data_IF_697643142786
#
_entry.id   IF_697643142786
#
_cell.length_a   1.000
_cell.length_b   1.000
_cell.length_c   1.000
_cell.angle_alpha   90.00
_cell.angle_beta   90.00
_cell.angle_gamma   90.00
#
_symmetry.space_group_name_H-M   'P 1'
#
loop_
_entity.id
_entity.type
_entity.pdbx_description
1 polymer ?
#
# COMPACT_ATOMS: atom_id res chain seq x y z
N UNK A 1 -3.73 -3.79 -4.74
CA UNK A 1 -3.49 -4.90 -4.91
C UNK A 1 -4.76 -5.44 -4.83
N UNK A 2 -5.35 -6.24 -6.92
CA UNK A 2 -6.80 -6.29 -6.67
C UNK A 2 -6.99 -7.72 -6.79
N UNK A 3 -8.23 -8.39 -7.02
CA UNK A 3 -8.85 -9.43 -6.74
C UNK A 3 -9.58 -10.53 -6.33
N UNK A 4 -10.00 -11.34 -6.23
CA UNK A 4 -11.41 -11.85 -5.91
C UNK A 4 -11.29 -12.95 -5.08
N UNK A 5 -12.43 -13.05 -4.24
CA UNK A 5 -12.66 -13.87 -3.15
C UNK A 5 -13.06 -15.62 -4.11
N UNK A 6 -12.71 -16.77 -3.56
CA UNK A 6 -13.26 -17.81 -4.05
C UNK A 6 -14.85 -18.23 -4.75
N UNK A 7 -15.72 -17.67 -3.97
CA UNK A 7 -17.20 -16.92 -4.29
C UNK A 7 -17.10 -15.88 -6.03
N UNK A 8 -16.20 -15.61 -6.63
CA UNK A 8 -16.09 -14.64 -7.86
C UNK A 8 -16.94 -13.04 -7.47
N UNK A 9 -16.67 -12.71 -6.15
CA UNK A 9 -16.65 -11.19 -5.85
C UNK A 9 -15.58 -10.77 -5.62
N UNK A 10 -15.06 -9.64 -6.30
CA UNK A 10 -14.69 -8.33 -6.62
C UNK A 10 -13.70 -8.11 -5.01
N UNK A 11 -12.64 -7.82 -4.88
CA UNK A 11 -12.08 -6.64 -3.85
C UNK A 11 -10.76 -6.60 -3.92
N UNK A 12 -10.37 -5.24 -3.65
CA UNK A 12 -9.05 -4.67 -3.31
C UNK A 12 -8.63 -4.67 -2.15
N UNK A 13 -7.32 -4.73 -2.10
CA UNK A 13 -6.43 -4.89 -0.88
C UNK A 13 -5.04 -3.60 -0.79
N UNK A 14 -5.32 -2.72 0.70
CA UNK A 14 -4.36 -2.02 0.58
C UNK A 14 -3.22 -2.70 1.84
N UNK A 15 -2.36 -3.06 1.31
CA UNK A 15 -1.33 -3.55 2.58
C UNK A 15 -1.04 -2.45 3.44
N UNK A 16 -1.10 -2.33 4.63
CA UNK A 16 -0.47 -1.56 5.84
C UNK A 16 0.76 -1.95 6.79
N UNK A 17 0.68 -2.62 6.52
CA UNK A 17 2.16 -3.58 7.38
C UNK A 17 2.08 -5.06 6.95
N UNK A 18 3.55 -5.15 6.86
CA UNK A 18 4.52 -6.28 6.72
C UNK A 18 4.09 -7.07 7.81
N UNK A 19 3.94 -8.10 8.60
CA UNK A 19 4.52 -9.02 9.89
C UNK A 19 5.94 -9.70 9.67
N UNK A 20 5.60 -10.77 10.90
CA UNK A 20 6.80 -11.97 10.57
C UNK A 20 6.27 -13.05 9.24
N UNK A 21 7.35 -13.60 8.77
CA UNK A 21 6.80 -14.48 7.56
C UNK A 21 6.40 -13.78 6.99
N UNK A 22 5.24 -14.40 6.32
CA UNK A 22 4.14 -14.22 5.15
C UNK A 22 3.20 -13.18 5.51
N UNK A 23 2.66 -13.06 6.97
CA UNK A 23 1.60 -12.44 7.39
C UNK A 23 2.20 -11.01 7.27
N UNK A 24 0.52 -10.16 7.06
CA UNK A 24 0.25 -8.67 6.57
C UNK A 24 -1.20 -8.29 7.36
N UNK A 25 -0.98 -7.34 7.00
CA UNK A 25 -2.39 -6.27 8.08
C UNK A 25 -2.70 -5.32 6.95
N UNK A 26 -3.53 -5.37 6.71
CA UNK A 26 -4.43 -4.94 5.22
C UNK A 26 -5.70 -4.02 5.70
N UNK A 27 -5.86 -2.93 4.83
CA UNK A 27 -7.51 -2.88 4.77
C UNK A 27 -8.05 -3.60 2.98
N UNK A 28 -9.31 -3.70 3.12
CA UNK A 28 -9.93 -4.73 2.69
C UNK A 28 -11.46 -4.04 2.36
N UNK A 29 -11.08 -3.40 0.64
CA UNK A 29 -12.60 -3.25 -0.33
C UNK A 29 -12.67 -3.92 -0.82
N UNK A 30 -14.26 -4.70 -0.33
CA UNK A 30 -15.08 -5.65 -0.94
C UNK A 30 -17.02 -5.15 -0.35
N UNK A 31 -17.23 -6.00 -1.14
CA UNK A 31 -18.84 -5.83 -0.98
C UNK A 31 -19.28 -6.05 0.21
N UNK A 32 -19.08 -7.62 0.27
CA UNK A 32 -19.37 -8.83 1.37
C UNK A 32 -17.85 -9.38 2.37
N UNK A 33 -18.34 -8.92 3.50
CA UNK A 33 -16.65 -8.79 4.08
C UNK A 33 -16.79 -10.48 4.11
N UNK A 34 -15.32 -10.95 4.36
CA UNK A 34 -14.97 -12.54 4.41
C UNK A 34 -15.20 -13.05 5.67
N UNK A 35 -15.17 -14.26 6.25
CA UNK A 35 -15.08 -14.47 7.18
C UNK A 35 -13.57 -15.36 7.58
N UNK A 36 -12.79 -15.54 8.68
CA UNK A 36 -11.24 -16.06 8.69
C UNK A 36 -11.65 -17.13 8.05
N UNK A 37 -10.66 -17.96 7.70
CA UNK A 37 -10.32 -19.03 6.78
C UNK A 37 -10.63 -19.15 5.12
N UNK A 38 -11.36 -17.67 4.55
CA UNK A 38 -11.73 -17.49 3.86
C UNK A 38 -10.64 -17.10 2.74
N UNK A 39 -10.64 -17.98 1.41
CA UNK A 39 -9.29 -17.70 0.59
C UNK A 39 -9.46 -16.93 -0.50
N UNK A 40 -8.96 -16.56 -0.81
CA UNK A 40 -8.98 -15.19 -1.79
C UNK A 40 -7.76 -15.47 -2.97
N UNK A 41 -7.80 -15.50 -4.14
CA UNK A 41 -6.92 -14.66 -5.54
C UNK A 41 -6.67 -13.38 -5.50
N UNK A 42 -5.64 -13.22 -5.19
CA UNK A 42 -4.53 -11.74 -5.97
C UNK A 42 -4.19 -11.66 -6.75
N UNK A 43 -4.27 -10.45 -7.68
CA UNK A 43 -3.85 -10.15 -9.00
C UNK A 43 -3.72 -8.93 -9.59
N UNK A 44 -2.37 -8.77 -9.84
CA UNK A 44 -2.12 -6.99 -10.00
C UNK A 44 -3.09 -6.86 -11.77
N UNK A 45 -4.67 -6.98 -11.57
CA UNK A 45 -5.29 -6.50 -12.36
C UNK A 45 -4.79 -7.31 -13.81
N UNK A 46 -4.23 -6.96 -14.77
CA UNK A 46 -3.86 -7.82 -16.25
C UNK A 46 -2.88 -7.93 -15.63
N UNK A 47 -2.29 -8.26 -14.72
CA UNK A 47 -0.55 -9.00 -15.10
C UNK A 47 -1.30 -10.66 -14.53
N UNK A 48 -0.48 -11.35 -15.92
CA UNK A 48 -0.68 -12.77 -16.13
C UNK A 48 -0.42 -13.30 -14.43
N UNK A 49 -0.71 -14.06 -14.17
CA UNK A 49 -0.81 -14.88 -12.58
C UNK A 49 -1.46 -14.67 -11.54
N UNK A 50 -0.44 -14.53 -10.25
CA UNK A 50 -0.98 -13.76 -9.33
C UNK A 50 -0.81 -14.88 -7.55
N UNK A 51 -1.16 -14.59 -6.82
CA UNK A 51 -0.87 -15.23 -5.44
C UNK A 51 -2.30 -15.29 -4.64
N UNK A 52 -1.46 -16.23 -4.11
CA UNK A 52 -2.75 -16.79 -3.18
C UNK A 52 -3.29 -15.97 -1.53
N UNK A 53 -3.77 -15.23 -1.02
CA UNK A 53 -4.07 -15.16 0.49
C UNK A 53 -5.37 -15.74 1.14
N UNK A 54 -4.77 -16.32 2.65
CA UNK A 54 -6.28 -16.42 3.28
C UNK A 54 -5.95 -15.70 4.54
N UNK A 55 -7.46 -15.46 4.74
CA UNK A 55 -7.99 -14.18 6.11
C UNK A 55 -8.19 -15.03 7.29
N UNK A 56 -6.60 -14.35 8.09
CA UNK A 56 -6.64 -15.44 9.23
C UNK A 56 -7.61 -14.51 10.22
N UNK A 57 -8.07 -13.42 10.24
CA UNK A 57 -8.84 -12.39 11.13
C UNK A 57 -8.77 -10.70 11.21
N UNK A 58 -9.45 -10.40 12.37
CA UNK A 58 -9.40 -8.84 11.83
C UNK A 58 -7.76 -8.54 12.99
N UNK A 59 -7.77 -7.30 12.73
CA UNK A 59 -6.40 -6.47 13.71
C UNK A 59 -6.58 -5.42 14.27
N UNK A 60 -6.41 -5.28 15.28
CA UNK A 60 -5.36 -5.96 16.48
C UNK A 60 -6.18 -7.44 16.92
N UNK A 61 -7.09 -7.15 17.16
CA UNK A 61 -8.11 -8.00 17.52
C UNK A 61 -9.29 -8.36 16.88
N UNK A 62 -10.05 -8.87 17.08
CA UNK A 62 -11.40 -9.40 16.95
C UNK A 62 -12.48 -8.24 15.98
N UNK A 63 -12.24 -7.25 17.04
CA UNK A 63 -13.37 -5.78 16.53
C UNK A 63 -12.51 -4.71 15.58
N UNK A 64 -10.86 -5.17 15.74
CA UNK A 64 -10.07 -4.37 15.04
C UNK A 64 -10.82 -4.01 13.57
N UNK A 65 -10.04 -2.67 12.90
CA UNK A 65 -10.54 -2.23 11.78
C UNK A 65 -10.12 -2.68 10.76
N UNK A 66 -8.94 -3.29 10.62
CA UNK A 66 -7.40 -3.83 9.52
C UNK A 66 -8.08 -5.51 9.41
N UNK A 67 -7.63 -6.02 8.30
CA UNK A 67 -7.63 -7.37 8.29
C UNK A 67 -6.14 -8.12 8.45
N UNK A 68 -5.89 -9.59 9.02
CA UNK A 68 -4.95 -9.67 9.09
C UNK A 68 -4.91 -11.14 8.09
N UNK A 69 -4.16 -11.24 7.28
CA UNK A 69 -3.59 -11.97 6.12
C UNK A 69 -2.71 -13.05 5.83
N UNK A 70 -2.39 -14.26 5.32
CA UNK A 70 -1.30 -15.27 5.12
C UNK A 70 -1.33 -14.66 3.76
N UNK A 71 -0.38 -14.33 3.05
CA UNK A 71 0.36 -14.76 1.61
C UNK A 71 0.71 -15.84 1.40
N UNK A 72 0.26 -15.87 0.37
CA UNK A 72 1.34 -17.45 -0.83
C UNK A 72 1.51 -17.57 -2.08
N UNK A 73 2.45 -16.67 -2.08
CA UNK A 73 3.35 -16.74 -3.56
C UNK A 73 3.32 -17.93 -4.15
N UNK A 74 3.34 -18.23 -5.58
CA UNK A 74 3.72 -19.42 -6.25
C UNK A 74 5.25 -20.08 -5.97
N UNK A 75 6.21 -19.54 -5.73
CA UNK A 75 7.61 -19.61 -5.32
C UNK A 75 7.87 -19.41 -4.02
N UNK A 76 7.21 -19.29 -3.18
CA UNK A 76 7.59 -18.81 -1.98
C UNK A 76 7.54 -17.52 -1.84
N UNK A 77 7.40 -16.37 -2.84
CA UNK A 77 7.79 -15.18 -2.23
C UNK A 77 7.34 -14.40 -1.48
N UNK A 78 8.28 -13.29 -0.88
CA UNK A 78 7.92 -12.75 0.34
C UNK A 78 6.83 -11.58 -0.07
N UNK A 79 6.12 -10.88 1.09
CA UNK A 79 4.81 -10.06 0.98
C UNK A 79 5.03 -8.79 -0.37
N UNK A 80 7.44 -8.49 0.26
CA UNK A 80 7.38 -7.17 -0.71
C UNK A 80 7.36 -7.57 -2.04
N UNK A 81 8.13 -9.14 -2.19
CA UNK A 81 8.25 -9.18 -3.35
C UNK A 81 6.90 -9.21 -4.42
N UNK A 82 5.81 -9.67 -3.74
CA UNK A 82 4.23 -9.90 -4.00
C UNK A 82 3.99 -8.51 -4.61
N UNK A 83 3.94 -7.63 -3.36
CA UNK A 83 3.52 -6.26 -3.22
C UNK A 83 4.03 -5.55 -4.92
N UNK A 84 5.81 -5.90 -5.16
CA UNK A 84 6.45 -5.19 -6.48
C UNK A 84 5.95 -5.84 -7.78
N UNK A 85 5.49 -7.01 -7.76
CA UNK A 85 5.09 -8.08 -8.87
C UNK A 85 3.52 -7.42 -9.19
N UNK A 86 2.15 -7.89 -7.84
CA UNK A 86 1.08 -7.39 -8.02
C UNK A 86 0.84 -6.54 -7.91
N UNK A 87 1.32 -5.51 -6.99
CA UNK A 87 0.85 -4.22 -6.37
C UNK A 87 0.70 -3.16 -7.38
N UNK A 88 -0.07 -2.08 -6.91
CA UNK A 88 0.16 -0.66 -8.02
C UNK A 88 0.03 0.79 -6.75
N UNK A 89 0.97 1.40 -6.83
CA UNK A 89 0.90 2.61 -6.35
C UNK A 89 -0.19 2.97 -5.48
N UNK A 90 -0.15 3.05 -4.13
CA UNK A 90 -1.61 3.76 -4.17
C UNK A 90 -1.68 5.51 -3.76
N UNK A 91 -2.28 5.73 -4.80
CA UNK A 91 -2.29 7.53 -4.87
C UNK A 91 -3.34 8.12 -4.33
N UNK A 92 -3.39 9.18 -4.02
CA UNK A 92 -4.17 10.31 -3.14
C UNK A 92 -5.58 10.24 -4.35
N UNK A 93 -6.96 10.28 -3.22
CA UNK A 93 -7.84 10.06 -4.23
C UNK A 93 -8.17 10.99 -5.65
N UNK A 94 -7.54 12.18 -5.12
CA UNK A 94 -7.61 13.28 -6.03
C UNK A 94 -6.71 12.80 -7.53
N UNK A 95 -5.93 11.96 -7.72
CA UNK A 95 -5.34 11.74 -8.85
C UNK A 95 -6.67 10.31 -9.52
N UNK A 96 -6.82 10.41 -9.86
CA UNK A 96 -7.90 9.96 -11.12
C UNK A 96 -6.92 9.03 -12.05
N UNK A 97 -7.07 7.41 -11.79
CA UNK A 97 -6.78 6.46 -13.00
C UNK A 97 -7.57 5.35 -13.61
N UNK A 98 -7.57 5.19 -14.89
CA UNK A 98 -8.47 4.49 -15.52
C UNK A 98 -7.94 3.08 -14.85
N UNK A 99 -8.72 2.58 -13.76
CA UNK A 99 -8.45 1.17 -13.23
C UNK A 99 -8.88 -0.48 -13.77
N UNK A 100 -9.34 0.38 -15.46
CA UNK A 100 -9.53 -1.09 -16.31
C UNK A 100 -9.16 -0.67 -17.72
N UNK A 101 -8.08 -0.44 -17.93
CA UNK A 101 -7.13 -0.04 -18.65
C UNK A 101 -6.01 -1.25 -18.87
N UNK A 102 -6.29 -1.83 -19.94
CA UNK A 102 -5.33 -3.60 -20.15
C UNK A 102 -3.79 -2.85 -19.55
N UNK A 103 -3.68 -1.94 -20.07
CA UNK A 103 -2.30 -0.64 -19.88
C UNK A 103 -2.46 0.40 -19.06
N UNK A 104 -1.92 0.38 -17.98
CA UNK A 104 -2.01 2.00 -17.08
C UNK A 104 -1.02 2.60 -17.82
N UNK A 105 -1.16 3.86 -18.87
CA UNK A 105 0.19 4.19 -19.32
C UNK A 105 1.02 4.81 -18.35
N UNK A 106 0.24 5.53 -17.63
CA UNK A 106 0.63 6.46 -16.36
C UNK A 106 1.29 5.65 -14.76
N UNK A 107 1.79 4.16 -15.01
CA UNK A 107 1.92 3.45 -14.12
C UNK A 107 3.31 3.60 -13.70
N UNK A 108 4.02 3.46 -14.87
CA UNK A 108 5.46 4.02 -14.83
C UNK A 108 6.25 4.97 -14.18
N UNK A 109 5.11 6.20 -14.79
CA UNK A 109 5.39 7.88 -14.69
C UNK A 109 4.98 7.84 -13.21
N UNK A 110 3.95 7.33 -12.49
CA UNK A 110 3.43 7.74 -11.68
C UNK A 110 4.80 6.78 -9.99
N UNK A 111 5.33 5.70 -10.41
CA UNK A 111 5.79 4.82 -9.75
C UNK A 111 7.33 5.94 -9.50
N UNK A 112 7.65 6.52 -10.59
CA UNK A 112 8.84 7.34 -10.70
C UNK A 112 8.85 8.78 -9.82
N UNK A 113 7.47 9.28 -9.99
CA UNK A 113 7.33 10.60 -9.85
C UNK A 113 6.05 10.74 -8.21
N UNK A 114 5.96 9.62 -8.01
CA UNK A 114 5.02 9.59 -6.53
C UNK A 114 6.62 8.60 -5.50
N UNK A 115 7.68 8.51 -5.71
CA UNK A 115 8.55 8.36 -5.37
C UNK A 115 9.54 9.31 -4.69
N UNK A 116 9.92 9.33 -3.10
CA UNK A 116 10.72 10.39 -3.16
C UNK A 116 12.46 9.99 -2.92
N UNK A 117 13.45 10.70 -3.23
CA UNK A 117 15.01 10.99 -3.00
C UNK A 117 15.38 10.20 -1.67
N UNK A 118 14.41 10.26 -0.54
CA UNK A 118 14.72 9.65 0.78
C UNK A 118 14.10 8.59 1.31
N UNK A 119 13.62 7.60 0.65
CA UNK A 119 13.00 6.43 0.70
C UNK A 119 13.88 5.11 0.83
N UNK A 120 14.57 4.76 1.93
CA UNK A 120 15.55 4.13 1.93
C UNK A 120 15.00 2.48 3.15
N UNK A 121 14.11 2.88 3.40
CA UNK A 121 13.61 1.77 4.37
C UNK A 121 12.21 1.17 3.63
N UNK A 122 11.32 0.43 3.18
CA UNK A 122 10.33 -0.60 2.87
C UNK A 122 9.50 -0.25 4.28
N UNK A 123 8.28 -0.17 3.82
CA UNK A 123 7.17 0.22 5.47
C UNK A 123 6.32 1.33 5.25
N UNK A 124 6.27 2.51 4.25
CA UNK A 124 5.34 3.01 4.42
C UNK A 124 4.19 3.10 3.24
N UNK A 125 3.14 3.48 3.42
CA UNK A 125 1.76 3.01 2.33
C UNK A 125 1.56 4.00 1.59
N UNK A 126 1.66 5.63 2.00
CA UNK A 126 2.03 7.03 1.41
C UNK A 126 3.58 7.47 1.15
N UNK A 127 3.32 8.37 0.59
CA UNK A 127 4.56 9.16 -0.31
C UNK A 127 4.15 10.42 0.30
N UNK A 128 5.07 10.79 1.45
CA UNK A 128 5.59 12.13 1.92
C UNK A 128 4.98 13.43 1.09
N UNK A 129 4.50 14.01 0.14
CA UNK A 129 4.10 14.84 -1.07
C UNK A 129 5.34 16.01 -0.88
N UNK A 130 5.39 16.77 0.41
CA UNK A 130 6.38 17.69 0.69
C UNK A 130 7.55 17.41 0.04
N UNK A 131 7.98 16.07 0.21
CA UNK A 131 9.51 15.54 -0.01
C UNK A 131 9.53 15.33 -1.33
N UNK A 132 8.26 15.25 -2.33
CA UNK A 132 8.38 14.40 -3.78
C UNK A 132 8.89 15.93 -4.53
N UNK A 133 8.95 17.08 -4.15
CA UNK A 133 9.61 18.33 -4.97
C UNK A 133 11.17 18.52 -4.48
N UNK A 134 12.01 17.79 -3.83
CA UNK A 134 13.20 17.27 -3.45
C UNK A 134 14.05 16.22 -4.60
N UNK A 135 14.76 16.41 -5.46
CA UNK A 135 15.38 16.59 -6.25
C UNK A 135 17.28 15.94 -5.85
N UNK A 136 18.12 15.02 -6.84
CA UNK A 136 19.28 15.11 -6.15
C UNK A 136 20.17 16.56 -6.62
N UNK A 137 19.91 17.30 -7.58
CA UNK A 137 20.14 18.64 -8.15
C UNK A 137 19.95 19.73 -6.41
N UNK A 138 18.62 19.53 -6.16
CA UNK A 138 18.51 20.59 -5.14
C UNK A 138 19.04 19.73 -3.54
N UNK A 139 19.30 18.65 -3.39
CA UNK A 139 20.46 18.04 -2.57
C UNK A 139 21.44 18.76 -2.29
N UNK A 140 21.92 18.34 -3.41
CA UNK A 140 23.84 18.76 -3.78
C UNK A 140 23.80 20.52 -3.98
N UNK A 141 22.72 21.68 -4.44
CA UNK A 141 23.02 22.96 -4.11
C UNK A 141 23.15 23.02 -2.34
N UNK A 142 22.12 22.25 -2.04
CA UNK A 142 21.91 22.61 -0.24
C UNK A 142 23.43 22.74 0.28
N UNK A 143 23.83 21.06 -0.27
CA UNK A 143 25.18 20.63 0.70
C UNK A 143 26.46 21.51 0.03
N UNK A 144 26.80 22.37 -1.12
CA UNK A 144 27.58 23.37 -1.84
C UNK A 144 27.02 24.74 -0.96
N UNK A 145 25.96 24.73 -0.27
CA UNK A 145 25.60 26.27 0.37
C UNK A 145 26.42 25.70 1.69
N UNK A 146 26.81 24.44 2.54
CA UNK A 146 26.95 24.47 3.48
C UNK A 146 25.85 23.94 5.00
N UNK A 147 24.48 23.58 3.79
CA UNK A 147 23.47 23.21 4.77
C UNK A 147 23.82 21.61 5.56
N UNK A 148 23.45 21.63 6.26
CA UNK A 148 24.02 20.15 7.31
C UNK A 148 22.27 19.40 6.75
N UNK A 149 22.31 17.80 6.51
CA UNK A 149 21.42 17.13 6.82
C UNK A 149 21.20 16.16 7.88
N UNK A 150 20.13 15.58 8.47
CA UNK A 150 19.96 14.98 9.56
C UNK A 150 18.88 14.15 8.96
N UNK A 151 18.30 12.70 9.11
CA UNK A 151 17.36 12.11 8.79
C UNK A 151 16.83 11.30 10.15
N UNK A 152 15.49 11.15 9.62
CA UNK A 152 14.49 9.77 10.66
C UNK A 152 13.83 9.56 9.79
N UNK A 153 13.58 8.36 9.93
CA UNK A 153 12.84 7.15 9.55
C UNK A 153 11.30 7.11 10.45
N UNK A 154 10.40 7.71 8.98
CA UNK A 154 9.16 7.58 9.07
C UNK A 154 8.25 6.59 8.46
N UNK A 155 7.28 5.82 8.65
CA UNK A 155 6.40 5.16 7.72
C UNK A 155 5.17 5.79 7.59
N UNK A 156 4.88 6.61 6.92
CA UNK A 156 3.24 6.81 6.71
C UNK A 156 2.11 6.21 6.51
N UNK A 157 1.70 5.87 7.40
CA UNK A 157 -0.06 4.89 6.95
C UNK A 157 -0.60 5.77 6.09
N UNK A 158 -1.79 4.21 5.74
CA UNK A 158 -2.67 4.91 4.79
C UNK A 158 -4.36 5.65 5.71
N UNK A 159 -3.87 6.19 7.18
CA UNK A 159 -4.62 7.27 7.56
C UNK A 159 -4.24 8.53 7.30
N UNK A 160 -3.50 9.09 6.11
CA UNK A 160 -3.56 10.29 5.39
C UNK A 160 -4.05 10.28 3.89
N UNK A 161 -5.14 9.29 3.41
CA UNK A 161 -6.09 8.76 2.29
C UNK A 161 -7.56 8.88 3.33
N UNK A 162 -8.05 8.98 4.53
CA UNK A 162 -9.08 8.71 5.09
C UNK A 162 -9.37 10.33 5.43
N UNK A 163 -10.80 10.36 4.95
CA UNK A 163 -11.52 11.41 5.57
C UNK A 163 -11.33 12.09 7.20
N UNK A 164 -11.33 13.01 7.88
CA UNK A 164 -11.84 13.27 9.13
C UNK A 164 -13.37 13.11 9.09
N UNK A 165 -13.86 12.13 10.03
CA UNK A 165 -14.69 11.32 10.43
C UNK A 165 -15.66 11.78 11.89
N UNK A 166 -14.56 13.04 12.40
CA UNK A 166 -15.15 13.03 13.88
C UNK A 166 -15.21 14.60 13.81
N UNK A 167 -16.19 15.11 14.96
CA UNK A 167 -16.50 16.64 14.58
C UNK A 167 -15.58 17.38 15.07
N UNK A 168 -14.44 17.10 16.17
CA UNK A 168 -13.51 17.09 17.17
C UNK A 168 -12.27 16.60 16.65
N UNK A 169 -11.57 17.58 16.63
CA UNK A 169 -10.29 17.41 16.15
C UNK A 169 -9.21 16.44 17.37
N UNK A 170 -9.50 16.37 18.64
CA UNK A 170 -8.99 15.94 19.98
C UNK A 170 -9.40 14.40 19.54
N UNK A 171 -10.43 14.05 18.79
CA UNK A 171 -11.25 12.55 19.14
C UNK A 171 -10.75 11.43 17.46
N UNK A 172 -10.15 12.27 16.40
CA UNK A 172 -9.49 11.87 15.11
C UNK A 172 -8.04 11.26 15.67
N UNK A 173 -8.08 9.95 15.61
CA UNK A 173 -7.05 8.92 15.40
C UNK A 173 -6.70 8.85 14.09
N UNK A 174 -5.08 9.39 13.66
CA UNK A 174 -4.19 9.22 12.37
C UNK A 174 -3.51 7.65 12.71
#
# INVERSE_FOLDING_TARGET
>A
IFGEKASGGKLEILIERVLQGNEVVAHMRVSKKPLPGARMHLCGGLKNGGFDAVLLGRWPDENGALFHLALTGPRGESPYELMDQFGHLPLPPYIERQQNAEHDPDEQEDSERYQTVFASHPGAVAAPTAALHFDEAVLNALQAKGVERASVTLHVGAGTFQPVKTESLTDHNM
#
